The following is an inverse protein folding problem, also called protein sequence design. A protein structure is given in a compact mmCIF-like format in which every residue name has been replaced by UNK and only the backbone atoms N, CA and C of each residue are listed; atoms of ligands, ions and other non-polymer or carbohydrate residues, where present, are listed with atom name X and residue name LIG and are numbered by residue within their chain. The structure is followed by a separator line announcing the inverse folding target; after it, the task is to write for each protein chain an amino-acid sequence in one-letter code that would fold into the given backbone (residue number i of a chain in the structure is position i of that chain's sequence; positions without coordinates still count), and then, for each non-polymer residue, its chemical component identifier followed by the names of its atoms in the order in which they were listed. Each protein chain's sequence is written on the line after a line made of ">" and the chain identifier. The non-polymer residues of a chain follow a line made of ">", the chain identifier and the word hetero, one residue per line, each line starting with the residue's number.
data_IF_044936574414
#
_entry.id   IF_044936574414
#
_cell.length_a   1.000
_cell.length_b   1.000
_cell.length_c   1.000
_cell.angle_alpha   90.00
_cell.angle_beta   90.00
_cell.angle_gamma   90.00
#
_symmetry.space_group_name_H-M   'P 1'
#
loop_
_entity.id
_entity.type
_entity.pdbx_description
1 polymer ?
#
# COMPACT_ATOMS: atom_id res chain seq x y z
N UNK A 1 -9.50 8.08 26.71
CA UNK A 1 -9.23 6.64 26.24
C UNK A 1 -7.63 6.98 24.92
N UNK A 2 -7.03 5.51 25.12
CA UNK A 2 -5.84 5.55 24.21
C UNK A 2 -5.88 4.90 22.90
N UNK A 3 -5.49 5.71 21.84
CA UNK A 3 -5.79 5.45 20.34
C UNK A 3 -5.22 3.82 20.12
N UNK A 4 -5.98 2.66 20.05
CA UNK A 4 -5.59 1.39 19.24
C UNK A 4 -4.62 1.42 17.73
N UNK A 5 -3.39 0.95 18.21
CA UNK A 5 -2.45 0.66 16.94
C UNK A 5 -2.32 -0.56 17.16
N UNK A 6 -2.23 -1.18 16.15
CA UNK A 6 -2.31 -2.47 15.47
C UNK A 6 -0.71 -2.60 14.40
N UNK A 7 0.22 -3.10 15.13
CA UNK A 7 1.31 -3.80 14.82
C UNK A 7 1.53 -5.09 13.35
N UNK A 8 0.45 -6.02 13.95
CA UNK A 8 0.28 -7.01 13.02
C UNK A 8 -0.09 -6.81 11.93
N UNK A 9 0.32 -7.10 10.47
CA UNK A 9 -0.17 -7.01 9.37
C UNK A 9 -1.10 -8.33 8.93
N UNK A 10 -0.79 -9.40 9.45
CA UNK A 10 -1.82 -10.54 9.38
C UNK A 10 -3.10 -10.21 9.89
N UNK A 11 -3.07 -9.72 11.24
CA UNK A 11 -4.02 -8.92 12.19
C UNK A 11 -4.89 -8.37 11.50
N UNK A 12 -4.63 -7.08 10.56
CA UNK A 12 -4.83 -6.21 9.81
C UNK A 12 -5.55 -6.91 8.84
N UNK A 13 -4.92 -7.67 7.71
CA UNK A 13 -5.59 -8.34 6.36
C UNK A 13 -6.80 -9.69 6.75
N UNK A 14 -6.66 -10.29 8.16
CA UNK A 14 -7.71 -11.10 8.33
C UNK A 14 -8.98 -9.86 8.36
N UNK A 15 -8.73 -9.02 9.19
CA UNK A 15 -10.19 -7.94 9.58
C UNK A 15 -10.58 -7.80 8.03
N UNK A 16 -9.73 -7.76 7.20
CA UNK A 16 -10.42 -7.35 5.95
C UNK A 16 -10.94 -8.34 4.72
N UNK A 17 -10.39 -9.63 5.02
CA UNK A 17 -10.20 -10.61 4.56
C UNK A 17 -11.91 -11.20 5.23
N UNK A 18 -12.27 -10.83 6.65
CA UNK A 18 -13.58 -11.23 6.77
C UNK A 18 -14.77 -10.20 6.14
N UNK A 19 -14.55 -9.33 5.28
CA UNK A 19 -15.63 -8.16 4.70
C UNK A 19 -15.23 -9.00 3.72
N UNK A 20 -16.72 -9.59 2.65
CA UNK A 20 -16.78 -9.37 1.27
C UNK A 20 -16.66 -8.71 0.20
N UNK A 21 -16.85 -7.90 0.82
CA UNK A 21 -16.75 -6.68 -0.55
C UNK A 21 -15.03 -6.39 -0.24
N UNK A 22 -14.36 -6.57 0.68
CA UNK A 22 -12.83 -6.20 0.76
C UNK A 22 -12.31 -7.22 0.37
N UNK A 23 -12.56 -8.14 0.44
CA UNK A 23 -11.67 -10.02 0.21
C UNK A 23 -11.31 -9.79 -1.08
N UNK A 24 -12.57 -9.04 -2.11
CA UNK A 24 -12.09 -9.17 -3.66
C UNK A 24 -10.69 -8.13 -4.17
N UNK A 25 -10.62 -7.02 -3.15
CA UNK A 25 -9.59 -6.13 -3.54
C UNK A 25 -8.69 -6.54 -2.49
N UNK A 26 -8.18 -7.61 -2.04
CA UNK A 26 -6.95 -8.09 -1.45
C UNK A 26 -5.97 -8.84 -2.14
N UNK A 27 -4.83 -8.83 -2.39
CA UNK A 27 -4.00 -9.49 -3.56
C UNK A 27 -4.37 -11.09 -2.61
N UNK A 28 -3.55 -11.95 -3.09
CA UNK A 28 -3.74 -13.36 -2.71
C UNK A 28 -2.40 -13.36 -2.09
N UNK A 29 -2.62 -13.80 -0.60
CA UNK A 29 -1.20 -13.61 0.00
C UNK A 29 -1.12 -15.37 1.10
N UNK A 30 0.51 -15.73 0.98
CA UNK A 30 0.73 -16.71 1.46
C UNK A 30 1.51 -16.79 2.50
N UNK A 31 2.09 -17.08 3.89
CA UNK A 31 3.29 -17.46 4.18
C UNK A 31 4.49 -17.90 3.06
N UNK A 32 5.88 -17.46 3.02
CA UNK A 32 6.60 -18.16 2.17
C UNK A 32 7.12 -19.49 2.14
N UNK A 33 6.96 -20.24 1.45
CA UNK A 33 7.48 -21.42 0.94
C UNK A 33 7.95 -21.28 -0.36
N UNK A 34 8.91 -22.52 -0.40
CA UNK A 34 9.48 -23.20 -1.77
C UNK A 34 8.22 -23.56 -2.83
N UNK A 35 6.81 -23.92 -2.83
CA UNK A 35 5.50 -24.19 -3.01
C UNK A 35 4.91 -23.21 -2.89
N UNK A 36 4.16 -22.42 -1.98
CA UNK A 36 3.65 -21.19 -1.95
C UNK A 36 4.14 -20.24 -3.33
N UNK A 37 5.32 -19.71 -2.69
CA UNK A 37 6.10 -19.19 -4.18
C UNK A 37 5.76 -19.40 -5.45
N UNK A 38 6.11 -20.96 -5.72
CA UNK A 38 6.10 -21.33 -7.04
C UNK A 38 4.60 -21.14 -7.48
N UNK A 39 3.64 -21.64 -6.83
CA UNK A 39 2.26 -21.81 -7.09
C UNK A 39 1.97 -20.17 -7.55
N UNK A 40 1.97 -19.23 -6.90
CA UNK A 40 1.94 -17.95 -6.88
C UNK A 40 2.24 -16.87 -8.19
N UNK A 41 3.68 -18.07 -8.92
CA UNK A 41 4.68 -16.94 -9.84
C UNK A 41 3.81 -18.24 -10.86
N UNK A 42 3.36 -19.46 -11.43
CA UNK A 42 2.96 -20.33 -11.80
C UNK A 42 1.15 -19.67 -12.09
N UNK A 43 0.66 -18.85 -11.32
CA UNK A 43 -0.89 -18.58 -11.28
C UNK A 43 -0.72 -16.80 -11.83
N UNK A 44 0.03 -16.17 -11.85
CA UNK A 44 0.25 -15.02 -11.57
C UNK A 44 1.14 -14.15 -12.20
N UNK A 45 2.47 -15.11 -12.92
CA UNK A 45 3.80 -14.47 -13.29
C UNK A 45 4.46 -13.38 -12.40
N UNK A 46 4.15 -12.76 -11.44
CA UNK A 46 4.61 -11.90 -10.59
C UNK A 46 3.78 -11.92 -8.96
N UNK A 47 4.89 -11.85 -8.23
CA UNK A 47 4.91 -11.90 -7.05
C UNK A 47 5.95 -11.05 -6.08
N UNK A 48 5.23 -10.46 -5.18
CA UNK A 48 6.29 -9.83 -4.24
C UNK A 48 6.08 -10.79 -2.66
N UNK A 49 7.66 -10.93 -2.25
CA UNK A 49 8.13 -11.67 -1.32
C UNK A 49 8.43 -10.75 -0.43
N UNK A 50 7.69 -10.13 0.83
CA UNK A 50 7.80 -9.20 2.10
C UNK A 50 7.75 -9.97 3.21
N UNK A 51 8.70 -8.96 3.86
CA UNK A 51 8.44 -9.52 5.63
C UNK A 51 7.64 -9.68 6.07
N UNK A 52 6.88 -10.52 6.55
CA UNK A 52 5.98 -10.02 8.16
C UNK A 52 6.36 -9.18 8.84
N UNK A 53 7.56 -8.38 9.55
CA UNK A 53 7.61 -7.43 9.87
C UNK A 53 8.05 -6.72 9.24
N UNK A 54 7.93 -5.44 9.19
CA UNK A 54 8.92 -4.58 8.43
C UNK A 54 7.60 -3.17 8.21
N UNK A 55 8.94 -1.81 7.71
CA UNK A 55 8.66 -0.86 7.53
C UNK A 55 8.94 -0.74 6.29
N UNK A 56 8.28 0.82 5.08
CA UNK A 56 9.42 1.76 4.09
C UNK A 56 9.47 0.49 3.21
N UNK A 57 9.14 -0.80 2.98
CA UNK A 57 8.91 -1.34 1.58
C UNK A 57 10.26 -2.18 1.85
N UNK A 58 11.21 -1.71 3.04
CA UNK A 58 12.63 -2.58 3.12
C UNK A 58 12.28 -4.05 3.23
N UNK A 59 13.18 -4.68 2.28
CA UNK A 59 13.38 -5.93 2.60
C UNK A 59 12.35 -6.93 1.29
N UNK A 60 11.65 -6.13 0.62
CA UNK A 60 10.33 -6.34 -0.37
C UNK A 60 11.76 -6.76 -1.67
N UNK A 61 11.17 -7.74 -1.91
CA UNK A 61 11.37 -9.00 -3.33
C UNK A 61 10.80 -8.82 -4.01
N UNK A 62 10.37 -8.35 -5.96
CA UNK A 62 9.87 -8.64 -6.28
C UNK A 62 9.93 -9.76 -7.55
N UNK A 63 9.48 -10.80 -7.13
CA UNK A 63 10.18 -11.78 -7.62
C UNK A 63 8.59 -12.30 -9.74
N UNK A 64 9.37 -12.30 -10.52
CA UNK A 64 8.72 -12.22 -12.18
C UNK A 64 9.35 -13.73 -12.83
N UNK A 65 8.68 -14.27 -13.00
CA UNK A 65 8.47 -15.49 -14.20
C UNK A 65 7.91 -15.09 -15.45
N UNK A 66 8.90 -15.52 -16.51
CA UNK A 66 7.98 -15.73 -17.64
C UNK A 66 8.74 -16.38 -18.52
N UNK A 67 7.77 -17.28 -19.97
CA UNK A 67 7.78 -18.15 -20.61
C UNK A 67 8.65 -17.85 -21.48
N UNK A 68 9.38 -18.84 -22.22
CA UNK A 68 9.95 -18.63 -23.49
C UNK A 68 11.43 -17.58 -23.66
N UNK A 69 12.03 -17.62 -22.41
CA UNK A 69 13.10 -17.40 -22.27
C UNK A 69 13.87 -17.64 -21.66
N UNK A 70 15.68 -17.81 -22.18
CA UNK A 70 16.80 -18.55 -21.33
C UNK A 70 16.69 -18.36 -19.96
N UNK A 71 16.86 -17.38 -19.18
CA UNK A 71 16.58 -17.34 -17.76
C UNK A 71 15.23 -16.56 -17.57
N UNK A 72 14.26 -17.63 -17.16
CA UNK A 72 12.51 -17.00 -16.86
C UNK A 72 12.25 -16.88 -15.49
N UNK A 73 13.48 -16.57 -14.83
CA UNK A 73 12.93 -16.38 -13.63
C UNK A 73 13.91 -14.94 -13.36
N UNK A 74 12.98 -13.98 -12.49
CA UNK A 74 14.21 -12.53 -12.08
C UNK A 74 13.54 -12.35 -10.69
N UNK A 75 14.06 -12.07 -10.43
CA UNK A 75 14.02 -11.08 -8.99
C UNK A 75 14.78 -9.89 -8.96
N UNK A 76 13.85 -8.65 -8.33
CA UNK A 76 14.84 -7.69 -7.97
C UNK A 76 14.37 -7.02 -6.75
N UNK A 77 15.78 -6.91 -6.10
CA UNK A 77 15.92 -6.61 -4.62
C UNK A 77 16.66 -5.09 -4.30
N UNK A 78 15.94 -4.21 -3.84
CA UNK A 78 16.39 -2.88 -3.77
C UNK A 78 16.58 -2.21 -5.05
N UNK A 79 17.34 -2.30 -5.62
CA UNK A 79 17.79 -1.60 -6.89
C UNK A 79 18.88 -2.57 -8.24
N UNK A 80 19.10 -4.21 -6.74
CA UNK A 80 20.15 -5.52 -7.96
C UNK A 80 18.85 -6.21 -8.36
N UNK A 81 19.00 -5.88 -9.68
CA UNK A 81 18.37 -7.58 -10.37
C UNK A 81 18.75 -9.08 -10.54
N UNK A 82 18.43 -9.73 -10.00
CA UNK A 82 19.21 -10.95 -10.91
C UNK A 82 18.16 -12.00 -11.68
N UNK A 83 18.96 -12.90 -12.45
CA UNK A 83 18.27 -13.38 -13.55
C UNK A 83 18.67 -15.18 -12.94
N UNK A 84 17.89 -16.05 -13.67
CA UNK A 84 18.38 -17.36 -13.63
C UNK A 84 17.05 -18.54 -14.71
N UNK A 85 17.99 -19.57 -14.87
CA UNK A 85 17.78 -20.46 -16.05
C UNK A 85 16.52 -20.99 -15.32
N UNK A 86 16.55 -21.66 -13.57
CA UNK A 86 16.13 -22.59 -12.68
C UNK A 86 15.46 -21.90 -11.68
N UNK A 87 14.36 -22.62 -10.98
CA UNK A 87 13.71 -21.90 -9.82
C UNK A 87 14.11 -22.39 -8.47
N UNK A 88 15.02 -23.41 -8.71
CA UNK A 88 15.59 -23.81 -7.18
C UNK A 88 16.98 -23.21 -7.24
N UNK A 89 17.46 -22.52 -7.97
CA UNK A 89 18.26 -21.06 -7.89
C UNK A 89 17.95 -20.29 -7.78
N UNK A 90 16.90 -19.70 -8.42
CA UNK A 90 16.41 -18.62 -7.85
C UNK A 90 16.15 -18.36 -6.49
N UNK A 91 15.53 -19.35 -6.01
CA UNK A 91 14.93 -19.60 -4.53
C UNK A 91 15.71 -19.59 -3.38
N UNK A 92 16.66 -20.56 -4.02
CA UNK A 92 17.96 -20.49 -3.14
C UNK A 92 18.67 -18.98 -3.19
N UNK A 93 18.59 -18.48 -3.66
CA UNK A 93 19.68 -17.11 -4.03
C UNK A 93 18.82 -15.96 -2.77
N UNK A 94 17.51 -16.24 -3.42
CA UNK A 94 16.12 -15.24 -2.50
C UNK A 94 16.48 -15.57 -1.06
N UNK A 95 16.22 -16.88 -0.72
CA UNK A 95 16.72 -16.83 0.77
C UNK A 95 18.07 -16.75 1.43
N UNK A 96 18.72 -16.51 0.26
CA UNK A 96 19.98 -15.80 1.08
C UNK A 96 20.15 -14.64 1.31
N UNK A 97 19.86 -13.52 0.47
CA UNK A 97 19.47 -12.33 0.41
C UNK A 97 18.23 -11.81 1.17
N UNK A 98 16.98 -12.70 0.89
CA UNK A 98 16.19 -12.23 2.25
C UNK A 98 16.72 -11.94 4.04
N UNK A 99 16.20 -10.98 4.39
CA UNK A 99 16.26 -10.59 5.80
C UNK A 99 16.40 -12.49 6.78
N UNK A 100 16.91 -12.42 7.23
CA UNK A 100 16.72 -13.43 8.94
C UNK A 100 15.27 -13.02 10.05
N UNK A 101 13.94 -12.80 8.76
CA UNK A 101 13.16 -13.28 9.78
C UNK A 101 11.65 -13.86 8.66
N UNK A 102 10.10 -13.76 8.88
CA UNK A 102 9.36 -14.70 8.58
C UNK A 102 8.85 -13.45 7.47
N UNK A 103 8.92 -13.92 6.05
CA UNK A 103 8.29 -13.61 4.85
C UNK A 103 6.68 -13.89 4.49
N UNK A 104 6.30 -13.13 3.94
CA UNK A 104 4.83 -13.67 2.81
C UNK A 104 5.13 -13.71 1.35
N UNK A 105 4.31 -14.56 0.31
CA UNK A 105 4.60 -13.90 -0.99
C UNK A 105 3.38 -14.08 -1.01
N UNK A 106 2.90 -12.46 -1.94
CA UNK A 106 1.73 -11.82 -2.02
C UNK A 106 2.01 -11.54 -4.25
N UNK A 107 0.79 -11.79 -4.53
CA UNK A 107 -0.11 -11.86 -5.51
C UNK A 107 0.85 -10.37 -6.33
N UNK A 108 1.51 -10.74 -7.10
CA UNK A 108 1.61 -8.87 -7.86
C UNK A 108 0.80 -8.62 -8.37
N UNK A 109 0.45 -7.58 -8.10
CA UNK A 109 -0.54 -6.49 -9.06
C UNK A 109 0.42 -5.41 -10.12
N UNK A 110 0.13 -5.41 -11.58
CA UNK A 110 0.77 -4.77 -12.05
C UNK A 110 0.37 -2.96 -12.14
N UNK A 111 1.26 -2.33 -11.58
CA UNK A 111 0.14 -1.10 -11.39
C UNK A 111 0.64 -0.16 -12.86
N UNK A 112 -0.33 0.58 -13.00
CA UNK A 112 -0.34 1.92 -13.85
C UNK A 112 1.12 2.83 -13.68
N UNK A 113 1.17 2.89 -14.20
CA UNK A 113 2.56 4.12 -14.74
C UNK A 113 2.12 5.23 -14.87
N UNK A 114 3.26 6.28 -14.83
CA UNK A 114 3.31 7.83 -14.97
C UNK A 114 4.52 8.05 -15.39
N UNK A 115 4.66 8.78 -16.60
CA UNK A 115 6.16 8.48 -17.12
C UNK A 115 7.24 7.42 -17.08
N UNK A 116 6.37 6.20 -17.52
CA UNK A 116 6.92 4.90 -17.20
C UNK A 116 7.54 4.70 -15.77
N UNK A 117 7.02 5.01 -14.31
CA UNK A 117 7.45 4.90 -13.34
C UNK A 117 6.41 4.55 -13.26
N UNK A 118 6.09 3.44 -11.73
CA UNK A 118 5.14 2.53 -11.43
C UNK A 118 4.22 3.95 -10.28
N UNK A 119 2.91 3.88 -9.83
CA UNK A 119 3.00 4.57 -8.61
C UNK A 119 2.04 3.95 -7.56
N UNK A 120 1.45 4.31 -6.53
CA UNK A 120 0.53 3.41 -5.64
C UNK A 120 -0.16 4.98 -5.03
N UNK A 121 -1.19 4.26 -4.34
CA UNK A 121 -1.97 5.58 -3.43
C UNK A 121 -2.02 5.15 -2.32
N UNK A 122 -1.57 6.42 -1.28
CA UNK A 122 -2.44 6.62 -0.23
C UNK A 122 -3.56 7.22 0.37
N UNK A 123 -4.43 6.08 0.99
CA UNK A 123 -5.73 7.05 0.87
C UNK A 123 -5.67 7.24 2.72
N UNK A 124 -5.85 8.35 2.97
CA UNK A 124 -5.86 8.66 4.53
C UNK A 124 -7.48 8.42 4.95
N UNK A 125 -8.05 8.07 6.00
CA UNK A 125 -9.30 8.13 6.76
C UNK A 125 -9.01 8.21 8.23
N UNK A 126 -9.57 9.04 8.59
CA UNK A 126 -9.76 9.44 9.68
C UNK A 126 -11.37 9.47 10.24
N UNK A 127 -11.15 9.32 11.74
CA UNK A 127 -12.39 9.74 12.76
C UNK A 127 -12.33 11.35 12.45
N UNK A 128 -13.53 12.14 12.17
CA UNK A 128 -13.67 13.52 12.13
C UNK A 128 -14.25 13.66 13.40
N UNK A 129 -14.49 15.25 14.25
CA UNK A 129 -14.79 15.97 15.08
C UNK A 129 -16.25 15.25 15.87
N UNK A 130 -17.03 14.76 15.15
CA UNK A 130 -18.22 13.93 15.67
C UNK A 130 -18.44 12.52 15.18
N UNK A 131 -16.85 12.03 15.24
CA UNK A 131 -16.77 10.63 15.18
C UNK A 131 -17.10 9.40 14.38
N UNK A 132 -17.28 9.89 13.27
CA UNK A 132 -17.57 9.62 11.77
C UNK A 132 -16.52 9.17 11.55
N UNK A 133 -16.29 7.92 10.32
CA UNK A 133 -15.15 7.86 9.34
C UNK A 133 -15.26 8.83 7.96
N UNK A 134 -14.25 9.65 7.86
CA UNK A 134 -14.41 10.26 6.42
C UNK A 134 -12.72 10.04 6.21
N UNK A 135 -12.94 9.91 4.82
CA UNK A 135 -11.50 9.85 3.79
C UNK A 135 -10.76 11.30 3.60
N UNK A 136 -10.08 11.89 4.14
CA UNK A 136 -9.26 12.97 4.48
C UNK A 136 -8.59 12.97 3.33
N UNK A 137 -8.11 12.77 2.51
CA UNK A 137 -7.30 12.73 1.71
C UNK A 137 -6.38 11.53 0.64
N UNK A 138 -6.37 12.07 -0.61
CA UNK A 138 -5.84 10.64 -1.32
C UNK A 138 -4.36 11.39 -1.87
N UNK A 139 -3.10 10.53 -2.21
CA UNK A 139 -2.31 11.11 -2.72
C UNK A 139 -1.41 9.95 -3.39
N UNK A 140 -0.86 10.13 -4.28
CA UNK A 140 -0.42 9.04 -4.68
C UNK A 140 1.44 9.12 -4.81
N UNK A 141 2.31 7.87 -5.01
CA UNK A 141 3.40 7.89 -4.46
C UNK A 141 3.98 7.31 -5.90
N UNK A 142 4.51 8.27 -6.36
CA UNK A 142 5.53 7.57 -7.83
C UNK A 142 6.63 7.01 -7.54
N UNK A 143 6.93 5.82 -7.49
CA UNK A 143 7.66 5.13 -7.53
C UNK A 143 9.93 5.79 -8.03
N UNK A 144 10.70 5.50 -7.17
CA UNK A 144 12.17 6.03 -7.59
C UNK A 144 11.86 4.89 -9.09
N UNK A 145 12.79 5.59 -10.00
CA UNK A 145 12.82 4.88 -11.53
C UNK A 145 13.49 3.74 -11.31
N UNK A 146 14.66 3.33 -10.48
CA UNK A 146 15.48 2.36 -9.90
C UNK A 146 14.61 1.28 -9.16
N UNK A 147 13.64 1.71 -8.54
CA UNK A 147 12.82 0.77 -7.02
C UNK A 147 11.94 0.03 -7.55
N UNK A 148 11.23 -0.99 -6.84
CA UNK A 148 10.16 -1.51 -6.98
C UNK A 148 9.35 -0.83 -5.93
N UNK A 149 9.91 -0.54 -5.36
CA UNK A 149 8.47 -0.04 -3.99
C UNK A 149 8.37 1.70 -4.28
N UNK A 150 6.66 2.05 -4.15
CA UNK A 150 6.45 3.29 -4.55
C UNK A 150 7.03 3.67 -3.44
N UNK A 151 7.14 3.56 -1.61
CA UNK A 151 7.11 4.26 -0.57
C UNK A 151 8.00 5.60 -0.35
N UNK A 152 7.56 6.73 -0.30
CA UNK A 152 7.91 7.84 -0.07
C UNK A 152 9.25 8.07 0.67
N UNK A 153 9.76 6.90 1.69
CA UNK A 153 10.68 7.10 2.67
C UNK A 153 11.76 5.98 1.65
N UNK A 154 11.16 5.55 0.34
CA UNK A 154 12.41 4.74 -0.07
C UNK A 154 12.96 5.71 -1.64
N UNK A 155 12.68 6.61 -1.29
CA UNK A 155 12.80 7.47 -2.96
C UNK A 155 11.12 7.77 -3.55
N UNK A 156 10.15 7.46 -3.27
CA UNK A 156 8.70 7.62 -3.93
C UNK A 156 8.21 9.38 -4.02
N UNK A 157 7.87 9.66 -5.13
CA UNK A 157 7.16 11.33 -4.91
C UNK A 157 6.22 11.35 -5.02
N UNK A 158 5.90 12.43 -3.56
CA UNK A 158 4.26 12.31 -3.76
C UNK A 158 3.99 13.38 -4.70
N UNK A 159 2.35 12.71 -4.86
CA UNK A 159 1.42 13.49 -6.22
C UNK A 159 0.12 13.57 -6.07
N UNK A 160 0.06 14.92 -6.46
CA UNK A 160 -1.76 14.85 -6.59
C UNK A 160 -2.34 13.36 -7.53
N UNK A 161 -3.35 13.07 -7.08
CA UNK A 161 -4.02 11.81 -7.56
C UNK A 161 -4.49 12.17 -9.04
N UNK A 162 -4.54 13.21 -9.72
CA UNK A 162 -5.14 13.89 -10.98
C UNK A 162 -4.28 13.50 -11.95
N UNK A 163 -2.83 14.01 -11.47
CA UNK A 163 -1.62 14.22 -12.19
C UNK A 163 -0.84 12.59 -12.75
N UNK A 164 -1.36 12.07 -11.78
CA UNK A 164 -1.02 10.44 -12.02
C UNK A 164 -2.49 9.54 -12.79
N UNK A 165 -3.45 9.83 -12.48
CA UNK A 165 -4.67 8.90 -12.83
C UNK A 165 -5.63 9.33 -14.01
N UNK A 166 -5.32 11.14 -14.14
CA UNK A 166 -6.11 11.10 -15.37
C UNK A 166 -6.20 10.53 -16.64
N UNK A 167 -5.02 10.33 -17.55
CA UNK A 167 -4.73 9.94 -18.83
C UNK A 167 -5.52 8.57 -19.02
N UNK A 168 -5.40 7.74 -17.52
CA UNK A 168 -5.92 6.36 -17.49
C UNK A 168 -7.04 5.95 -17.43
N UNK A 169 -7.69 7.34 -16.81
CA UNK A 169 -9.25 7.79 -16.97
C UNK A 169 -10.04 8.16 -17.90
N UNK A 170 -9.47 8.85 -19.04
CA UNK A 170 -9.85 9.19 -19.98
C UNK A 170 -10.76 8.55 -20.84
N UNK A 171 -11.94 8.90 -21.27
CA UNK A 171 -12.90 8.27 -22.21
C UNK A 171 -13.71 7.08 -21.16
N UNK A 172 -13.64 6.69 -19.91
CA UNK A 172 -13.36 5.80 -19.16
C UNK A 172 -14.96 6.24 -18.01
N UNK A 173 -14.28 7.49 -16.86
CA UNK A 173 -14.61 8.04 -16.23
C UNK A 173 -14.19 9.37 -15.78
N UNK A 174 -15.08 10.10 -14.79
CA UNK A 174 -14.69 11.61 -14.28
C UNK A 174 -12.84 11.32 -13.11
N UNK A 175 -12.21 11.86 -12.89
CA UNK A 175 -11.27 11.51 -11.56
C UNK A 175 -11.85 12.19 -10.74
N UNK A 176 -12.83 12.74 -10.66
CA UNK A 176 -13.91 12.75 -9.22
C UNK A 176 -14.75 11.64 -9.11
N UNK A 177 -15.27 10.88 -10.14
CA UNK A 177 -15.93 9.88 -10.15
C UNK A 177 -14.81 8.36 -9.30
N UNK A 178 -14.11 8.49 -9.95
CA UNK A 178 -12.91 7.68 -9.16
C UNK A 178 -11.85 7.98 -8.13
N UNK A 179 -11.88 9.35 -7.68
CA UNK A 179 -11.89 9.55 -6.35
C UNK A 179 -12.80 9.57 -5.24
N UNK A 180 -13.96 9.16 -5.51
CA UNK A 180 -15.32 9.03 -4.83
C UNK A 180 -15.43 7.85 -4.38
N UNK A 181 -14.84 6.48 -5.71
CA UNK A 181 -14.41 5.14 -5.21
C UNK A 181 -13.38 4.78 -3.92
N UNK A 182 -12.86 5.69 -4.73
CA UNK A 182 -11.62 5.68 -3.37
C UNK A 182 -11.64 5.87 -2.40
N UNK A 183 -12.77 7.27 -2.00
CA UNK A 183 -13.29 7.56 -0.79
C UNK A 183 -13.63 7.21 -0.02
N UNK A 184 -14.85 5.95 -0.97
CA UNK A 184 -15.79 5.15 -0.22
C UNK A 184 -15.04 4.09 0.06
N UNK A 185 -14.06 3.06 -0.90
CA UNK A 185 -13.03 1.77 -0.22
C UNK A 185 -12.17 2.43 1.02
N UNK A 186 -11.89 4.05 1.27
CA UNK A 186 -11.33 4.02 2.54
C UNK A 186 -12.14 3.74 3.61
N UNK A 187 -13.26 4.22 3.39
CA UNK A 187 -14.48 4.04 4.46
C UNK A 187 -14.66 2.75 4.55
N UNK A 188 -14.97 2.09 3.98
CA UNK A 188 -15.60 0.49 3.90
C UNK A 188 -13.94 -0.20 4.83
N UNK A 189 -13.11 0.34 4.40
CA UNK A 189 -11.51 -0.15 5.03
C UNK A 189 -11.68 0.10 6.49
N UNK A 190 -12.10 1.46 6.60
CA UNK A 190 -12.26 1.46 8.32
C UNK A 190 -13.00 1.01 8.81
N UNK A 191 -14.43 1.28 8.49
CA UNK A 191 -15.59 0.07 9.11
C UNK A 191 -14.97 -0.96 8.89
N UNK A 192 -14.56 -2.37 8.37
CA UNK A 192 -13.79 -3.41 8.32
C UNK A 192 -13.28 -3.41 9.52
N UNK A 193 -12.00 -2.99 9.67
CA UNK A 193 -11.18 -2.95 10.78
C UNK A 193 -11.61 -2.47 12.13
N UNK A 194 -12.72 -1.69 12.34
CA UNK A 194 -12.77 -1.15 13.60
C UNK A 194 -14.56 -2.48 13.77
N UNK A 195 -14.58 -2.96 13.35
CA UNK A 195 -15.18 -4.48 14.37
C UNK A 195 -14.67 -5.08 14.66
N UNK A 196 -12.96 -5.48 14.22
CA UNK A 196 -12.50 -6.06 15.07
C UNK A 196 -10.88 -5.08 16.10
N UNK A 197 -10.99 -4.04 15.65
CA UNK A 197 -10.35 -2.91 16.10
C UNK A 197 -10.85 -1.60 16.74
N UNK A 198 -11.74 -1.38 17.64
CA UNK A 198 -12.72 -0.45 17.94
C UNK A 198 -12.24 0.83 18.36
N UNK A 199 -10.85 0.86 18.99
CA UNK A 199 -10.02 2.44 19.32
C UNK A 199 -9.26 2.66 18.32
N UNK A 200 -9.17 2.33 17.24
CA UNK A 200 -8.36 2.72 15.92
C UNK A 200 -9.12 4.48 15.45
N UNK A 201 -8.55 5.19 15.01
CA UNK A 201 -9.04 6.54 15.18
C UNK A 201 -8.45 6.91 13.80
N UNK A 202 -7.41 6.13 12.77
CA UNK A 202 -7.02 6.93 11.61
C UNK A 202 -6.31 5.50 11.06
N UNK A 203 -6.58 5.71 9.73
CA UNK A 203 -5.73 4.81 8.70
C UNK A 203 -5.21 5.44 7.51
N UNK A 204 -3.95 5.18 7.01
CA UNK A 204 -3.85 5.09 5.88
C UNK A 204 -4.01 3.98 5.12
N UNK A 205 -4.60 3.41 3.75
CA UNK A 205 -4.80 2.27 3.02
C UNK A 205 -3.77 2.59 1.76
N UNK A 206 -2.82 1.80 1.58
CA UNK A 206 -1.40 0.99 0.46
C UNK A 206 -2.89 1.07 -0.62
N UNK A 207 -2.92 1.58 -1.79
CA UNK A 207 -3.63 0.88 -2.60
C UNK A 207 -2.96 1.17 -4.08
N UNK A 208 -2.64 -0.04 -4.84
CA UNK A 208 -2.16 -0.21 -6.01
C UNK A 208 -3.35 -0.07 -7.06
N UNK A 209 -3.28 0.47 -8.14
CA UNK A 209 -4.62 0.68 -9.14
C UNK A 209 -3.57 -0.68 -10.78
N UNK A 210 -4.48 -1.29 -11.00
CA UNK A 210 -3.81 -2.28 -12.27
C UNK A 210 -4.74 -1.48 -13.62
N UNK A 211 -4.73 -2.00 -14.89
CA UNK A 211 -5.13 -1.38 -16.25
C UNK A 211 -6.45 -1.74 -16.62
N UNK A 212 -7.05 -2.19 -15.59
CA UNK A 212 -8.50 -2.01 -15.04
C UNK A 212 -9.32 -1.02 -14.31
N UNK A 213 -8.28 -0.26 -13.76
CA UNK A 213 -8.60 0.72 -12.69
C UNK A 213 -8.92 -0.10 -11.84
N UNK A 214 -8.70 -0.86 -11.07
CA UNK A 214 -9.77 -2.08 -9.66
C UNK A 214 -8.79 -1.42 -9.07
N UNK A 215 -8.56 -1.24 -7.65
CA UNK A 215 -8.23 -0.67 -6.63
C UNK A 215 -7.99 -1.66 -5.59
N UNK A 216 -6.58 -2.58 -5.78
CA UNK A 216 -6.23 -3.10 -4.61
C UNK A 216 -5.27 -2.46 -3.06
N UNK A 217 -6.17 -3.43 -2.49
CA UNK A 217 -5.78 -2.79 -0.71
C UNK A 217 -4.69 -3.87 -0.63
N UNK A 218 -3.13 -2.84 -0.59
CA UNK A 218 -1.81 -3.62 -0.69
C UNK A 218 -1.56 -3.26 1.17
N UNK A 219 -1.87 -2.60 2.04
CA UNK A 219 -1.22 -2.38 3.16
C UNK A 219 -2.90 -1.57 4.03
N UNK A 220 -2.80 -1.60 5.26
CA UNK A 220 -3.40 -0.86 6.38
C UNK A 220 -2.75 -0.58 7.41
N UNK A 221 -2.22 0.76 7.65
CA UNK A 221 -1.79 1.42 8.44
C UNK A 221 -2.47 2.20 9.55
N UNK A 222 -2.31 1.92 10.86
CA UNK A 222 -3.34 2.38 12.37
C UNK A 222 -2.34 3.28 12.87
N UNK A 223 -1.25 3.44 12.24
CA UNK A 223 -0.26 5.23 12.41
C UNK A 223 0.45 5.33 11.20
N UNK A 224 -0.59 5.76 10.31
CA UNK A 224 0.29 6.47 9.05
C UNK A 224 0.70 7.81 9.23
N UNK A 225 1.69 8.00 8.61
CA UNK A 225 2.31 9.58 8.30
C UNK A 225 1.48 10.35 7.49
N UNK A 226 0.85 11.86 8.41
CA UNK A 226 -0.22 12.68 7.51
C UNK A 226 0.82 13.59 6.88
N UNK A 227 2.12 13.78 7.09
CA UNK A 227 3.08 14.81 6.73
C UNK A 227 3.74 14.77 4.97
N UNK A 228 3.49 13.57 4.56
CA UNK A 228 3.20 13.40 2.93
C UNK A 228 2.20 13.94 2.63
N UNK A 229 1.42 14.51 2.95
CA UNK A 229 0.20 15.36 2.62
C UNK A 229 0.74 16.73 2.43
N UNK A 230 1.50 17.31 3.14
CA UNK A 230 2.32 19.03 2.82
C UNK A 230 3.14 18.78 1.98
N UNK A 231 3.62 17.53 0.87
CA UNK A 231 3.42 18.12 -0.64
C UNK A 231 2.42 18.61 -1.62
N UNK A 232 1.79 18.08 -1.29
CA UNK A 232 0.34 18.87 -1.98
C UNK A 232 0.14 20.29 -2.43
N UNK A 233 0.04 20.75 -3.32
CA UNK A 233 -0.55 21.94 -3.34
C UNK A 233 -1.05 22.61 -3.07
N UNK A 234 -2.32 22.15 -2.57
CA UNK A 234 -3.68 22.25 -1.63
C UNK A 234 -3.38 21.79 0.02
N UNK A 235 -3.17 23.08 0.75
CA UNK A 235 -2.81 23.27 2.22
C UNK A 235 -3.85 22.55 3.15
N UNK A 236 -5.37 22.59 2.52
CA UNK A 236 -6.19 22.80 3.03
C UNK A 236 -6.44 21.27 3.91
N UNK A 237 -6.14 20.32 3.01
CA UNK A 237 -6.06 19.06 2.98
C UNK A 237 -5.46 18.18 4.28
N UNK A 238 -3.93 18.56 4.80
CA UNK A 238 -3.29 18.64 5.37
C UNK A 238 -3.56 19.29 6.58
N UNK A 239 -4.11 20.36 6.56
CA UNK A 239 -4.36 21.06 8.26
C UNK A 239 -5.32 20.16 8.46
N UNK A 240 -6.72 19.80 7.99
CA UNK A 240 -7.77 19.41 8.21
C UNK A 240 -7.42 17.78 8.93
N UNK A 241 -6.55 17.06 8.23
CA UNK A 241 -5.98 16.23 8.81
C UNK A 241 -5.48 16.18 10.02
N UNK A 242 -4.85 17.11 10.38
CA UNK A 242 -3.61 17.58 11.20
C UNK A 242 -5.13 18.45 12.74
N UNK A 243 -6.29 18.59 12.18
CA UNK A 243 -6.88 19.13 13.18
C UNK A 243 -7.73 18.01 13.51
N UNK A 244 -7.95 17.06 12.97
CA UNK A 244 -8.87 15.81 12.98
C UNK A 244 -7.99 14.70 14.21
N UNK A 245 -6.72 14.56 13.91
CA UNK A 245 -5.40 14.25 14.87
C UNK A 245 -5.21 14.81 16.01
N UNK A 246 -5.41 16.19 16.15
CA UNK A 246 -5.73 16.68 17.58
C UNK A 246 -7.13 16.53 18.22
N UNK A 247 -7.86 16.33 17.29
CA UNK A 247 -9.73 16.51 18.35
C UNK A 247 -9.93 14.73 18.38
N UNK A 248 -9.24 14.00 17.96
CA UNK A 248 -9.29 12.55 18.94
C UNK A 248 -7.36 12.13 19.42
N UNK A 249 -7.14 12.99 19.68
CA UNK A 249 -5.84 13.40 21.16
C UNK A 249 -4.27 12.01 20.32
N UNK A 250 -4.62 12.35 19.07
CA UNK A 250 -2.90 11.65 18.59
C UNK A 250 -1.61 13.01 18.93
N UNK A 251 -1.99 14.18 18.83
CA UNK A 251 -1.26 15.30 19.07
C UNK A 251 -1.64 16.22 20.38
N UNK A 252 -0.84 16.68 21.06
CA UNK A 252 -1.13 17.38 21.90
C UNK A 252 -1.65 18.71 21.50
N UNK A 253 -2.82 19.19 21.92
CA UNK A 253 -3.27 21.02 21.59
C UNK A 253 -1.62 21.56 22.11
N UNK A 254 -1.41 22.28 21.38
CA UNK A 254 -0.27 23.29 20.87
C UNK A 254 -0.61 23.94 22.41
N UNK A 255 0.25 23.66 23.29
CA UNK A 255 0.26 24.78 24.46
C UNK A 255 0.51 26.35 23.70
N UNK A 256 -0.67 27.10 24.26
CA UNK A 256 -0.48 28.42 24.38
C UNK A 256 0.51 29.02 24.99
N UNK A 257 1.81 29.04 24.34
CA UNK A 257 2.89 29.98 25.06
C UNK A 257 2.51 31.25 25.20
N UNK A 258 1.41 31.95 26.25
CA UNK A 258 1.41 32.86 26.39
C UNK A 258 2.97 33.81 26.74
N UNK A 259 2.96 35.11 25.98
CA UNK A 259 4.03 35.92 25.71
C UNK A 259 4.06 36.66 24.69
#
# INVERSE_FOLDING_TARGET
>A
MTIQRVLSKQAKTDALLADRQLSDQIPLTRPLSRASLRELLDRFGMVYVKPVRGTFGRGVIRVEWSQGVPEPYRFQSEETTYRFAAYDSMYAKLLAIKRKTAYLAQQGIELLKHRNRRFDLRIMVQRNPHGRWETTGVIGRLAHPRKIVTNYHSGGTPMALELLIAKHLEGRMSVDAYRQRLNALGIAVAVAMEKKFPRIQELGVDVAVDQSLKPWILEVNTLPDPFIFRKLKDRTIFRRMYRYAIAYGRYGKRSSRRG
#
